data_IF_829011950348
#
_entry.id   IF_829011950348
#
_cell.length_a   1.000
_cell.length_b   1.000
_cell.length_c   1.000
_cell.angle_alpha   90.00
_cell.angle_beta   90.00
_cell.angle_gamma   90.00
#
_symmetry.space_group_name_H-M   'P 1'
#
loop_
_entity.id
_entity.type
_entity.pdbx_description
1 polymer ?
#
# COMPACT_ATOMS: atom_id res chain seq x y z
N UNK A 1 -15.42 4.78 18.07
CA UNK A 1 -14.37 4.53 17.69
C UNK A 1 -14.46 3.78 16.27
N UNK A 2 -13.80 4.32 15.24
CA UNK A 2 -13.67 3.71 14.07
C UNK A 2 -13.14 2.48 14.03
N UNK A 3 -13.99 1.35 13.48
CA UNK A 3 -13.33 0.11 13.39
C UNK A 3 -12.36 0.32 12.16
N UNK A 4 -10.80 -0.03 12.50
CA UNK A 4 -9.86 0.01 12.15
C UNK A 4 -10.13 -1.22 11.12
N UNK A 5 -10.21 -2.07 10.09
CA UNK A 5 -10.44 -2.83 9.30
C UNK A 5 -8.46 -3.40 9.53
N UNK A 6 -8.74 -4.54 10.01
CA UNK A 6 -6.99 -4.66 10.44
C UNK A 6 -6.66 -5.48 8.94
N UNK A 7 -6.07 -4.58 8.30
CA UNK A 7 -4.92 -5.10 7.54
C UNK A 7 -4.64 -6.60 7.32
N UNK A 8 -4.91 -7.43 6.30
CA UNK A 8 -4.09 -8.84 6.83
C UNK A 8 -2.61 -8.86 6.61
N UNK A 9 -2.20 -9.30 7.57
CA UNK A 9 -0.20 -8.95 7.23
C UNK A 9 0.05 -9.34 6.43
N UNK A 10 0.45 -8.60 5.91
CA UNK A 10 1.74 -8.91 4.43
C UNK A 10 2.25 -10.67 4.18
N UNK A 11 3.02 -10.88 5.47
CA UNK A 11 3.67 -12.35 5.52
C UNK A 11 1.93 -13.17 5.19
N UNK A 12 1.13 -12.81 5.97
CA UNK A 12 0.21 -13.80 6.53
C UNK A 12 -0.66 -13.75 4.56
N UNK A 13 -0.60 -12.72 3.90
CA UNK A 13 -0.74 -12.74 2.41
C UNK A 13 -0.04 -13.52 1.87
N UNK A 14 1.02 -13.83 2.06
CA UNK A 14 2.32 -14.08 1.37
C UNK A 14 2.21 -15.53 1.38
N UNK A 15 1.72 -15.76 3.05
CA UNK A 15 1.69 -17.70 2.69
C UNK A 15 0.34 -18.27 2.72
N UNK A 16 -0.25 -17.07 2.30
CA UNK A 16 -1.90 -17.81 1.10
C UNK A 16 -1.46 -17.70 -0.24
N UNK A 17 -0.90 -17.22 -0.46
CA UNK A 17 -0.53 -17.01 -2.33
C UNK A 17 0.78 -17.92 -2.26
N UNK A 18 1.82 -18.86 -1.81
CA UNK A 18 2.37 -19.61 -1.81
C UNK A 18 1.37 -21.06 -1.76
N UNK A 19 0.41 -20.75 -0.76
CA UNK A 19 -0.40 -22.56 -0.88
C UNK A 19 -0.80 -22.67 -1.91
N UNK A 20 -1.70 -21.53 -2.50
CA UNK A 20 -2.12 -21.27 -3.50
C UNK A 20 -1.26 -21.64 -5.17
N UNK A 21 -0.23 -21.04 -5.22
CA UNK A 21 0.93 -21.22 -6.08
C UNK A 21 1.67 -22.85 -6.10
N UNK A 22 1.74 -23.29 -4.97
CA UNK A 22 1.97 -24.89 -4.70
C UNK A 22 0.59 -25.88 -4.89
N UNK A 23 -0.05 -25.21 -5.33
CA UNK A 23 -2.19 -25.93 -5.18
C UNK A 23 -2.54 -27.12 -4.33
N UNK A 24 -2.11 -26.05 -2.99
CA UNK A 24 -2.53 -26.67 -1.64
C UNK A 24 -3.70 -26.13 -1.65
N UNK A 25 -4.64 -26.27 -0.86
CA UNK A 25 -5.72 -25.81 0.11
C UNK A 25 -5.79 -24.61 0.93
N UNK A 26 -5.33 -22.91 0.00
CA UNK A 26 -4.91 -21.85 0.64
C UNK A 26 -6.36 -21.64 1.92
N UNK A 27 -7.43 -22.17 1.90
CA UNK A 27 -8.04 -22.18 2.76
C UNK A 27 -7.84 -22.80 4.21
N UNK A 28 -7.51 -23.71 3.90
CA UNK A 28 -6.75 -24.72 5.72
C UNK A 28 -5.74 -23.33 5.82
N UNK A 29 -4.69 -22.69 5.19
CA UNK A 29 -3.61 -21.95 5.86
C UNK A 29 -4.17 -20.75 6.35
N UNK A 30 -5.25 -20.32 5.16
CA UNK A 30 -6.16 -19.02 5.96
C UNK A 30 -6.81 -19.07 7.24
N UNK A 31 -7.17 -20.44 7.68
CA UNK A 31 -8.09 -20.53 9.07
C UNK A 31 -6.67 -20.97 9.86
N UNK A 32 -5.89 -21.66 9.56
CA UNK A 32 -4.70 -21.81 10.61
C UNK A 32 -3.71 -20.15 10.95
N UNK A 33 -4.24 -19.32 10.16
CA UNK A 33 -3.84 -17.90 10.37
C UNK A 33 -4.94 -17.02 10.81
N UNK A 34 -6.29 -17.53 11.29
CA UNK A 34 -7.40 -16.39 11.07
C UNK A 34 -7.49 -15.95 10.51
N UNK A 35 -7.33 -16.12 9.18
CA UNK A 35 -7.83 -14.95 8.32
C UNK A 35 -8.77 -15.25 7.44
N UNK A 36 -10.69 -14.65 7.79
CA UNK A 36 -11.81 -15.14 7.08
C UNK A 36 -11.75 -15.93 5.44
N UNK A 37 -12.60 -16.94 5.06
CA UNK A 37 -12.64 -17.44 4.21
C UNK A 37 -12.65 -16.07 2.96
N UNK A 38 -13.67 -15.64 3.23
CA UNK A 38 -13.83 -14.24 2.30
C UNK A 38 -13.26 -13.56 1.86
N UNK A 39 -11.58 -13.08 2.79
CA UNK A 39 -11.02 -12.32 2.84
C UNK A 39 -9.53 -13.68 2.09
N UNK A 40 -9.62 -14.34 1.85
CA UNK A 40 -8.55 -15.23 1.77
C UNK A 40 -8.95 -15.45 -0.14
N UNK A 41 -10.01 -15.58 -0.44
CA UNK A 41 -10.62 -15.90 -1.55
C UNK A 41 -10.44 -14.29 -2.36
N UNK A 42 -10.75 -13.40 -1.95
CA UNK A 42 -10.55 -11.71 -2.32
C UNK A 42 -8.95 -11.84 -2.68
N UNK A 43 -7.61 -12.30 -1.28
CA UNK A 43 -6.56 -12.48 -1.56
C UNK A 43 -5.93 -13.03 -2.91
N UNK A 44 -6.49 -14.54 -3.23
CA UNK A 44 -6.18 -14.98 -4.14
C UNK A 44 -6.81 -14.42 -5.69
N UNK A 45 -7.82 -13.97 -5.39
CA UNK A 45 -8.33 -13.77 -6.74
C UNK A 45 -7.45 -12.00 -7.39
N UNK A 46 -7.70 -11.18 -6.67
CA UNK A 46 -6.30 -10.20 -6.70
C UNK A 46 -5.25 -10.98 -7.37
N UNK A 47 -4.34 -11.46 -6.68
CA UNK A 47 -3.30 -12.28 -7.21
C UNK A 47 -3.55 -12.98 -8.67
N UNK A 48 -4.53 -13.75 -8.83
CA UNK A 48 -5.27 -14.17 -10.12
C UNK A 48 -5.21 -12.61 -11.47
N UNK A 49 -5.65 -11.78 -11.22
CA UNK A 49 -5.79 -10.61 -11.71
C UNK A 49 -4.70 -9.70 -11.95
N UNK A 50 -3.96 -9.81 -10.82
CA UNK A 50 -2.81 -8.33 -10.91
C UNK A 50 -1.43 -8.79 -10.86
N UNK A 51 -1.67 -10.40 -10.19
CA UNK A 51 -0.12 -10.86 -10.18
C UNK A 51 0.78 -10.20 -8.56
N UNK A 52 -0.37 -9.60 -7.91
CA UNK A 52 0.39 -8.67 -6.89
C UNK A 52 -0.27 -9.46 -5.16
N UNK A 53 0.89 -9.54 -4.73
CA UNK A 53 0.86 -10.45 -3.47
C UNK A 53 0.37 -8.71 -2.11
N UNK A 54 0.75 -8.09 -2.26
CA UNK A 54 0.55 -6.69 -1.39
C UNK A 54 -0.62 -6.34 -1.37
N UNK A 55 -0.86 -5.76 -0.08
CA UNK A 55 -2.53 -5.19 -0.16
C UNK A 55 -2.63 -3.73 -1.30
N UNK A 56 -2.90 -3.25 -1.53
CA UNK A 56 -3.28 -2.07 -1.80
C UNK A 56 -2.96 -0.89 -1.05
N UNK A 57 -2.17 -0.29 -0.83
CA UNK A 57 -2.07 1.08 -0.01
C UNK A 57 -3.82 1.84 -0.43
N UNK A 58 -4.61 1.85 0.81
CA UNK A 58 -5.27 2.84 0.98
C UNK A 58 -4.88 4.00 0.08
N UNK A 59 -5.40 4.80 -0.64
CA UNK A 59 -4.76 5.71 -1.25
C UNK A 59 -4.15 6.82 -0.47
N UNK A 60 -2.88 6.89 -0.65
CA UNK A 60 -2.29 7.96 0.09
C UNK A 60 -2.45 9.19 -0.64
N UNK A 61 -2.21 9.97 -0.05
CA UNK A 61 -2.01 11.72 -0.35
C UNK A 61 -1.54 11.79 -1.77
N UNK A 62 -2.57 11.83 -2.77
CA UNK A 62 -1.35 12.43 -4.01
C UNK A 62 -0.38 13.54 -4.04
N UNK A 63 0.77 13.49 -3.86
CA UNK A 63 1.89 14.30 -3.91
C UNK A 63 1.43 15.30 -5.21
N UNK A 64 0.93 16.15 -4.97
CA UNK A 64 0.39 17.74 -5.78
C UNK A 64 1.85 17.98 -6.41
N UNK A 65 2.89 18.08 -5.22
CA UNK A 65 4.33 18.68 -5.87
C UNK A 65 5.27 17.82 -5.88
N UNK A 66 6.06 17.48 -7.15
CA UNK A 66 6.98 16.32 -7.61
C UNK A 66 8.37 16.97 -6.53
N UNK A 67 9.13 16.51 -6.56
CA UNK A 67 10.34 15.95 -5.67
C UNK A 67 11.22 17.15 -6.27
N UNK A 68 11.27 17.65 -7.69
CA UNK A 68 12.18 18.66 -8.39
C UNK A 68 11.83 19.96 -7.67
N UNK A 69 10.32 20.15 -8.18
CA UNK A 69 9.63 21.58 -7.70
C UNK A 69 10.20 21.96 -5.91
N UNK A 70 10.08 20.91 -5.33
CA UNK A 70 10.51 20.77 -3.79
C UNK A 70 11.59 21.48 -3.37
N UNK A 71 12.71 20.74 -4.44
CA UNK A 71 13.97 20.97 -3.96
C UNK A 71 14.36 22.36 -4.89
N UNK A 72 13.76 23.08 -5.75
CA UNK A 72 13.84 23.91 -5.97
C UNK A 72 13.01 25.49 -5.11
N UNK A 73 11.90 24.96 -4.46
CA UNK A 73 11.43 25.78 -3.75
C UNK A 73 12.47 25.91 -1.88
N UNK A 74 12.84 25.09 -2.00
CA UNK A 74 13.68 24.89 -0.29
C UNK A 74 15.09 25.66 -1.12
N UNK A 75 15.99 25.41 -2.53
CA UNK A 75 16.95 26.51 -2.90
C UNK A 75 16.76 28.11 -2.96
N UNK A 76 15.44 28.37 -3.27
CA UNK A 76 14.90 29.65 -3.16
C UNK A 76 14.64 30.26 -2.15
N UNK A 77 14.12 29.48 -0.90
CA UNK A 77 13.95 29.86 0.80
C UNK A 77 15.26 29.83 1.24
N UNK A 78 16.32 28.99 0.89
CA UNK A 78 17.80 28.91 1.62
C UNK A 78 18.63 30.31 1.22
N UNK A 79 18.35 30.51 -0.48
CA UNK A 79 19.11 32.08 -1.12
C UNK A 79 18.39 33.08 -0.58
N UNK A 80 17.26 33.15 -0.19
CA UNK A 80 16.35 34.43 0.10
C UNK A 80 15.23 33.66 1.55
N UNK A 81 15.66 33.93 2.79
CA UNK A 81 14.50 33.57 3.34
C UNK A 81 12.97 34.38 3.86
N UNK A 82 13.31 35.68 3.22
CA UNK A 82 12.30 36.34 3.21
C UNK A 82 11.31 36.43 1.92
N UNK A 83 11.30 35.84 1.25
CA UNK A 83 10.76 35.28 -0.37
C UNK A 83 9.54 34.58 0.12
N UNK A 84 8.34 35.15 -0.77
CA UNK A 84 7.24 34.47 -0.37
C UNK A 84 6.91 33.46 -1.37
N UNK A 85 5.82 32.88 -1.33
CA UNK A 85 5.38 31.52 -2.07
C UNK A 85 5.01 32.43 -3.06
N UNK A 86 4.76 33.27 -3.31
CA UNK A 86 4.04 34.21 -4.38
C UNK A 86 4.66 34.84 -5.32
N UNK A 87 6.17 34.63 -5.24
CA UNK A 87 7.54 35.43 -5.72
C UNK A 87 8.47 34.46 -6.24
N UNK A 88 7.96 32.80 -6.23
CA UNK A 88 8.81 31.69 -6.36
C UNK A 88 7.58 31.75 -8.22
N UNK A 89 8.23 31.89 -9.08
CA UNK A 89 7.95 31.22 -10.12
C UNK A 89 8.70 30.58 -11.10
#
# INVERSE_FOLDING_TARGET
MPRRHRITSATDRERIIEAYRAKQDFLVVAAALGVQRTTAYSIVRVYQRENRVEAAHAGGRHKIIDNETLDLIVMLLEANPMMTLREIK
#
